data_IF_245717083348
#
_entry.id   IF_245717083348
#
_cell.length_a   1.000
_cell.length_b   1.000
_cell.length_c   1.000
_cell.angle_alpha   90.00
_cell.angle_beta   90.00
_cell.angle_gamma   90.00
#
_symmetry.space_group_name_H-M   'P 1'
#
loop_
_entity.id
_entity.type
_entity.pdbx_description
1 polymer ?
#
# COMPACT_ATOMS: atom_id res chain seq x y z
N UNK A 1 -47.55 61.86 19.49
CA UNK A 1 -46.00 62.01 20.50
C UNK A 1 -46.05 61.06 21.23
N UNK A 2 -45.15 59.94 20.96
CA UNK A 2 -44.61 59.35 21.35
C UNK A 2 -43.50 57.96 20.50
N UNK A 3 -42.41 58.66 20.84
CA UNK A 3 -41.42 57.54 20.31
C UNK A 3 -40.89 57.26 21.88
N UNK A 4 -40.58 55.62 21.64
CA UNK A 4 -40.01 54.48 22.54
C UNK A 4 -38.87 54.96 21.70
N UNK A 5 -37.78 55.16 22.68
CA UNK A 5 -36.15 54.79 22.13
C UNK A 5 -36.21 53.55 21.97
N UNK A 6 -35.96 53.16 20.86
CA UNK A 6 -35.10 51.45 20.71
C UNK A 6 -33.76 51.14 20.78
N UNK A 7 -34.01 50.69 22.05
CA UNK A 7 -32.51 50.28 22.50
C UNK A 7 -32.19 49.23 21.63
N UNK A 8 -31.31 49.81 20.23
CA UNK A 8 -30.62 48.72 19.35
C UNK A 8 -29.69 48.14 20.15
N UNK A 9 -29.71 46.92 19.92
CA UNK A 9 -29.21 45.50 20.21
C UNK A 9 -28.12 45.69 20.65
N UNK A 10 -27.64 45.66 21.59
CA UNK A 10 -25.85 45.57 22.15
C UNK A 10 -25.15 45.01 21.00
N UNK A 11 -24.50 45.54 20.12
CA UNK A 11 -23.24 44.77 19.73
C UNK A 11 -22.46 44.15 20.29
N UNK A 12 -22.27 43.28 21.26
CA UNK A 12 -21.63 42.58 21.39
C UNK A 12 -20.09 42.42 20.61
N UNK A 13 -19.43 43.55 20.78
CA UNK A 13 -18.06 43.43 20.49
C UNK A 13 -16.78 41.99 20.79
N UNK A 14 -16.75 41.79 19.61
CA UNK A 14 -15.79 40.31 19.54
C UNK A 14 -14.71 40.71 20.34
N UNK A 15 -14.53 40.24 21.52
CA UNK A 15 -13.61 40.37 22.14
C UNK A 15 -12.33 39.50 21.83
N UNK A 16 -11.39 40.58 21.50
CA UNK A 16 -9.97 39.84 20.62
C UNK A 16 -8.15 40.69 21.25
N UNK A 17 -8.01 39.31 22.04
CA UNK A 17 -6.38 39.54 22.50
C UNK A 17 -5.56 39.95 21.40
N UNK A 18 -4.85 40.69 21.12
CA UNK A 18 -3.83 40.98 20.24
C UNK A 18 -2.77 41.31 20.79
N UNK A 19 -1.37 40.36 20.27
CA UNK A 19 0.18 40.77 20.67
C UNK A 19 1.35 40.11 19.80
N UNK A 20 2.03 40.84 19.34
CA UNK A 20 2.87 40.23 18.76
C UNK A 20 2.60 39.51 17.47
N UNK A 21 1.54 40.07 16.36
CA UNK A 21 1.13 39.15 15.37
C UNK A 21 0.01 38.00 16.06
N UNK A 22 0.28 37.60 17.29
CA UNK A 22 -0.95 36.58 17.87
C UNK A 22 -1.96 37.04 18.25
N UNK A 23 -3.21 36.43 18.26
CA UNK A 23 -4.34 36.59 18.67
C UNK A 23 -5.60 35.32 19.28
N UNK A 24 -6.09 36.00 20.28
CA UNK A 24 -7.38 35.04 20.39
C UNK A 24 -8.65 35.54 20.25
N UNK A 25 -9.63 35.28 19.50
CA UNK A 25 -10.83 35.81 19.22
C UNK A 25 -11.77 34.61 20.09
N UNK A 26 -12.58 35.49 20.28
CA UNK A 26 -14.12 35.14 21.51
C UNK A 26 -15.44 35.09 20.48
N UNK A 27 -15.65 34.33 19.84
CA UNK A 27 -17.08 34.88 18.53
C UNK A 27 -18.34 33.60 19.05
N UNK A 28 -19.31 33.83 18.65
CA UNK A 28 -20.37 33.23 18.73
C UNK A 28 -20.20 31.77 17.87
N UNK A 29 -19.04 31.89 16.93
CA UNK A 29 -18.62 30.25 16.52
C UNK A 29 -17.79 29.81 17.62
N UNK A 30 -17.31 29.99 18.80
CA UNK A 30 -16.18 29.60 19.38
C UNK A 30 -14.76 30.30 19.91
N UNK A 31 -13.77 29.75 20.02
CA UNK A 31 -12.14 30.16 19.98
C UNK A 31 -11.58 30.41 19.17
N UNK A 32 -11.29 30.91 18.47
CA UNK A 32 -9.92 30.86 17.35
C UNK A 32 -8.57 31.46 17.61
N UNK A 33 -7.50 30.94 17.98
CA UNK A 33 -5.96 30.95 18.29
C UNK A 33 -5.10 31.02 16.76
N UNK A 34 -5.26 32.33 16.78
CA UNK A 34 -4.19 33.28 15.41
C UNK A 34 -2.73 33.33 15.55
N UNK A 35 -1.95 32.24 14.80
CA UNK A 35 -0.72 32.95 15.18
C UNK A 35 0.50 32.85 14.16
N UNK A 36 1.39 33.87 14.16
CA UNK A 36 2.11 33.86 12.52
C UNK A 36 3.09 32.50 12.73
N UNK A 37 3.47 32.07 14.24
CA UNK A 37 4.57 31.45 14.42
C UNK A 37 4.16 29.78 15.02
N UNK A 38 4.63 29.23 15.43
CA UNK A 38 4.09 27.88 16.38
C UNK A 38 3.37 28.04 17.47
N UNK A 39 2.26 27.50 16.81
CA UNK A 39 1.30 27.50 18.14
C UNK A 39 2.22 25.81 19.26
N UNK A 40 2.16 26.25 20.47
CA UNK A 40 2.70 25.13 21.40
C UNK A 40 1.52 25.39 22.85
N UNK A 41 1.03 24.15 23.37
CA UNK A 41 0.26 23.91 24.45
C UNK A 41 0.79 23.39 25.08
N UNK A 42 1.15 22.89 25.89
CA UNK A 42 1.50 22.37 27.18
C UNK A 42 0.35 21.80 28.37
N UNK A 43 -0.18 20.64 27.94
CA UNK A 43 -0.67 20.05 28.26
C UNK A 43 -0.84 18.22 28.64
N UNK A 44 -1.25 17.99 29.99
CA UNK A 44 -1.07 16.51 30.40
C UNK A 44 -2.09 15.66 29.57
N UNK A 45 -2.79 16.21 29.07
CA UNK A 45 -4.57 15.15 28.13
C UNK A 45 -4.80 16.75 26.91
N UNK A 46 -4.51 16.08 25.51
CA UNK A 46 -5.53 16.83 24.74
C UNK A 46 -6.90 15.82 24.28
N UNK A 47 -7.96 16.43 24.28
CA UNK A 47 -8.77 15.35 24.55
C UNK A 47 -9.81 16.16 22.75
N UNK A 48 -9.72 15.43 21.30
CA UNK A 48 -9.98 15.96 20.42
C UNK A 48 -10.95 15.04 19.93
N UNK A 49 -12.37 15.55 19.91
CA UNK A 49 -13.66 14.65 19.57
C UNK A 49 -14.20 14.33 18.40
N UNK A 50 -12.94 14.61 17.73
CA UNK A 50 -13.25 14.22 16.13
C UNK A 50 -12.69 15.45 15.35
N UNK A 51 -12.37 14.79 14.03
CA UNK A 51 -11.91 15.51 12.50
C UNK A 51 -13.44 16.48 12.01
N UNK A 52 -13.11 17.84 12.07
CA UNK A 52 -14.21 18.64 11.04
C UNK A 52 -13.64 18.01 9.41
N UNK A 53 -14.93 17.16 8.95
CA UNK A 53 -14.23 17.02 7.54
C UNK A 53 -14.10 18.02 6.54
N UNK A 54 -12.86 18.67 6.34
CA UNK A 54 -13.18 19.77 5.13
C UNK A 54 -12.92 18.44 3.94
N UNK A 55 -13.70 19.28 3.26
CA UNK A 55 -14.18 18.19 1.97
C UNK A 55 -12.93 18.97 0.74
N UNK A 56 -12.18 18.02 0.96
CA UNK A 56 -11.03 18.25 -0.04
C UNK A 56 -10.97 17.76 -1.43
N UNK A 57 -11.24 18.09 -2.50
CA UNK A 57 -11.92 17.82 -3.88
C UNK A 57 -10.43 17.02 -4.28
N UNK A 58 -10.05 15.78 -4.22
CA UNK A 58 -8.93 15.29 -4.33
C UNK A 58 -8.95 14.86 -5.82
N UNK A 59 -8.16 16.23 -6.72
CA UNK A 59 -7.54 15.77 -8.50
C UNK A 59 -7.96 14.18 -8.69
N UNK A 60 -8.30 14.00 -9.76
CA UNK A 60 -8.20 12.25 -10.19
C UNK A 60 -6.84 12.56 -10.81
N UNK A 61 -6.08 11.10 -10.58
CA UNK A 61 -5.28 11.01 -10.91
C UNK A 61 -5.61 10.25 -12.37
N UNK A 62 -4.57 10.70 -13.64
CA UNK A 62 -5.04 10.12 -15.11
C UNK A 62 -4.90 8.56 -14.49
N UNK A 63 -5.45 7.94 -15.50
CA UNK A 63 -5.77 6.79 -15.53
C UNK A 63 -4.52 6.35 -16.49
N UNK A 64 -3.74 4.98 -16.12
CA UNK A 64 -2.19 4.51 -17.50
C UNK A 64 -3.60 3.44 -18.06
N UNK A 65 -3.75 4.19 -19.62
CA UNK A 65 -4.42 2.72 -19.98
C UNK A 65 -3.71 2.24 -21.04
N UNK A 66 -2.88 0.87 -20.61
CA UNK A 66 -2.21 0.19 -21.25
C UNK A 66 -2.67 -1.10 -21.24
N UNK A 67 -3.07 -1.25 -22.82
CA UNK A 67 -4.02 -2.59 -23.26
C UNK A 67 -3.15 -3.86 -23.49
N UNK A 68 -1.99 -3.85 -22.76
CA UNK A 68 -0.78 -4.70 -23.41
C UNK A 68 -1.39 -5.88 -22.03
N UNK A 69 -1.18 -7.14 -21.79
CA UNK A 69 -0.94 -8.20 -21.28
C UNK A 69 -0.08 -9.55 -21.42
N UNK A 70 0.46 -9.77 -20.08
CA UNK A 70 1.72 -10.69 -20.06
C UNK A 70 0.73 -12.04 -19.45
N UNK A 71 1.14 -13.09 -20.14
CA UNK A 71 0.69 -14.56 -19.34
C UNK A 71 1.86 -15.49 -18.75
N UNK A 72 2.04 -16.00 -17.72
CA UNK A 72 3.03 -17.37 -17.69
C UNK A 72 2.54 -18.59 -17.06
N UNK A 73 3.17 -19.13 -17.85
CA UNK A 73 2.64 -20.80 -17.65
C UNK A 73 4.07 -21.66 -17.22
N UNK A 74 4.09 -22.33 -16.26
CA UNK A 74 5.25 -22.86 -15.90
C UNK A 74 4.64 -24.74 -15.29
N UNK A 75 5.24 -25.79 -16.20
CA UNK A 75 5.12 -26.96 -15.93
C UNK A 75 6.40 -27.62 -16.17
N UNK A 76 6.00 -28.85 -15.26
CA UNK A 76 7.28 -30.14 -15.54
C UNK A 76 7.14 -30.84 -16.27
N UNK A 77 8.50 -31.67 -17.02
CA UNK A 77 8.35 -32.72 -17.62
C UNK A 77 7.06 -33.65 -17.84
N UNK A 78 6.24 -34.31 -16.58
CA UNK A 78 5.10 -34.56 -16.18
C UNK A 78 3.72 -34.00 -16.22
N UNK A 79 3.87 -32.58 -16.88
CA UNK A 79 2.69 -31.81 -17.38
C UNK A 79 2.22 -31.76 -15.88
N UNK A 80 2.97 -31.64 -14.66
CA UNK A 80 2.58 -31.07 -13.30
C UNK A 80 2.90 -29.69 -13.16
N UNK A 81 1.66 -28.66 -13.32
CA UNK A 81 2.08 -26.94 -12.55
C UNK A 81 3.05 -26.95 -11.70
N UNK A 82 3.33 -26.03 -12.08
CA UNK A 82 4.78 -24.99 -10.78
C UNK A 82 3.91 -24.55 -9.74
N UNK A 83 2.97 -24.76 -9.04
CA UNK A 83 1.89 -23.99 -8.26
C UNK A 83 2.82 -23.17 -7.06
N UNK A 84 2.44 -22.07 -6.65
CA UNK A 84 3.48 -20.69 -5.67
C UNK A 84 4.42 -21.03 -5.90
N UNK A 85 4.73 -21.01 -7.06
CA UNK A 85 6.43 -20.54 -7.70
C UNK A 85 6.48 -19.30 -7.63
N UNK A 86 7.60 -18.39 -7.01
CA UNK A 86 7.43 -17.20 -6.98
C UNK A 86 8.15 -16.95 -8.59
N UNK A 87 7.81 -15.46 -8.98
CA UNK A 87 8.31 -15.04 -10.48
C UNK A 87 8.57 -13.78 -10.35
N UNK A 88 9.62 -12.93 -11.09
CA UNK A 88 9.77 -11.79 -11.33
C UNK A 88 9.68 -11.34 -12.91
N UNK A 89 9.31 -10.71 -13.84
CA UNK A 89 9.09 -10.24 -15.01
C UNK A 89 9.72 -8.63 -15.19
N UNK A 90 11.09 -8.72 -15.59
CA UNK A 90 11.54 -7.55 -16.37
C UNK A 90 11.47 -6.72 -17.08
N UNK A 91 11.03 -5.82 -17.32
CA UNK A 91 10.69 -5.03 -18.76
C UNK A 91 11.67 -3.90 -18.88
N UNK A 92 12.05 -3.98 -20.49
CA UNK A 92 12.63 -2.51 -20.43
C UNK A 92 12.58 -1.06 -20.73
N UNK A 93 11.57 -0.38 -19.67
CA UNK A 93 11.17 0.42 -18.85
C UNK A 93 12.23 0.12 -17.25
N UNK A 94 12.49 -0.40 -16.81
CA UNK A 94 13.17 -0.63 -15.63
C UNK A 94 11.94 -1.31 -14.54
N UNK A 95 10.85 -1.27 -14.90
CA UNK A 95 9.81 -1.83 -14.20
C UNK A 95 10.09 -3.51 -14.25
N UNK A 96 9.32 -3.60 -12.65
CA UNK A 96 9.78 -5.22 -12.41
C UNK A 96 8.27 -5.79 -11.91
N UNK A 97 7.71 -6.58 -12.48
CA UNK A 97 6.08 -7.11 -11.95
C UNK A 97 6.71 -8.56 -11.16
N UNK A 98 6.67 -8.80 -9.82
CA UNK A 98 6.56 -9.75 -9.16
C UNK A 98 5.55 -10.20 -8.71
N UNK A 99 5.37 -11.60 -8.55
CA UNK A 99 4.11 -12.61 -8.27
C UNK A 99 4.70 -13.80 -7.72
N UNK A 100 3.30 -14.92 -7.36
CA UNK A 100 3.62 -16.04 -7.43
C UNK A 100 2.18 -16.66 -8.19
N UNK A 101 2.53 -17.96 -9.13
CA UNK A 101 1.78 -18.35 -9.76
C UNK A 101 0.98 -19.40 -9.67
N UNK A 102 -0.40 -19.57 -9.49
CA UNK A 102 -1.56 -20.16 -9.10
C UNK A 102 -1.50 -21.36 -8.97
N UNK A 103 -2.34 -22.17 -8.83
CA UNK A 103 -2.45 -23.44 -8.23
C UNK A 103 -2.28 -24.35 -9.78
N UNK A 104 -2.51 -23.99 -10.92
CA UNK A 104 -2.25 -24.47 -12.05
C UNK A 104 -1.37 -23.74 -12.68
N UNK A 105 -0.14 -23.44 -11.79
CA UNK A 105 1.29 -22.72 -12.69
C UNK A 105 1.21 -21.93 -13.51
N UNK A 106 0.03 -21.11 -13.63
CA UNK A 106 0.03 -19.83 -14.21
C UNK A 106 -0.07 -18.70 -13.01
N UNK A 107 -0.01 -17.44 -14.25
CA UNK A 107 -0.41 -16.25 -13.85
C UNK A 107 -0.60 -15.11 -15.00
N UNK A 108 -0.98 -14.36 -14.62
CA UNK A 108 -1.65 -13.04 -15.83
C UNK A 108 -1.89 -11.67 -15.49
N UNK A 109 -1.50 -10.89 -15.75
CA UNK A 109 -1.06 -9.57 -15.66
C UNK A 109 -1.45 -8.99 -16.59
N UNK A 110 -2.34 -7.42 -16.38
CA UNK A 110 -3.08 -6.58 -17.44
C UNK A 110 -2.27 -5.31 -17.40
N UNK A 111 -2.28 -4.63 -18.37
CA UNK A 111 -1.83 -2.77 -18.03
C UNK A 111 -0.40 -3.19 -17.98
N UNK A 112 0.68 -4.25 -18.59
CA UNK A 112 2.01 -4.33 -18.45
C UNK A 112 2.93 -3.57 -19.66
N UNK A 113 3.85 -3.07 -19.19
CA UNK A 113 4.74 -2.45 -20.42
C UNK A 113 5.08 -2.97 -21.47
N UNK A 114 4.98 -2.40 -22.92
CA UNK A 114 5.15 -3.01 -23.89
C UNK A 114 6.66 -3.99 -24.46
N UNK A 115 6.82 -4.43 -23.65
CA UNK A 115 8.47 -5.06 -23.96
C UNK A 115 9.14 -5.51 -22.64
N UNK A 116 8.59 -7.27 -22.41
CA UNK A 116 9.57 -7.87 -21.54
C UNK A 116 11.07 -8.14 -21.82
N UNK A 117 11.39 -8.49 -21.06
CA UNK A 117 12.89 -8.78 -21.40
C UNK A 117 13.41 -9.96 -21.13
N UNK A 118 12.69 -10.32 -19.91
CA UNK A 118 13.25 -11.55 -19.33
C UNK A 118 12.08 -11.90 -18.12
N UNK A 119 12.10 -13.30 -18.29
CA UNK A 119 11.20 -13.61 -16.28
C UNK A 119 12.20 -14.55 -15.79
N UNK A 120 12.72 -14.26 -14.72
CA UNK A 120 13.31 -15.29 -13.38
C UNK A 120 12.06 -15.78 -12.76
N UNK A 121 12.00 -17.27 -12.55
CA UNK A 121 11.38 -17.80 -11.42
C UNK A 121 12.30 -18.12 -10.39
N UNK A 122 11.95 -18.04 -8.68
CA UNK A 122 12.70 -18.37 -7.89
C UNK A 122 13.03 -19.91 -7.91
N UNK A 123 14.16 -20.22 -7.80
CA UNK A 123 14.40 -21.62 -7.29
C UNK A 123 14.00 -22.77 -6.18
N UNK A 124 12.84 -23.38 -6.28
CA UNK A 124 12.15 -23.88 -5.39
C UNK A 124 13.21 -25.04 -4.56
N UNK A 125 14.04 -24.42 -3.81
CA UNK A 125 15.08 -25.36 -3.32
C UNK A 125 14.75 -26.32 -2.34
N UNK A 126 13.66 -27.39 -2.89
CA UNK A 126 13.18 -28.45 -1.74
C UNK A 126 13.05 -29.54 -2.43
N UNK A 127 14.43 -29.84 -3.07
CA UNK A 127 15.24 -31.34 -3.24
C UNK A 127 16.02 -31.59 -2.45
N UNK A 128 15.46 -32.04 -1.27
CA UNK A 128 16.49 -32.57 -0.45
C UNK A 128 17.07 -34.05 -1.26
N UNK A 129 18.09 -33.77 -1.72
CA UNK A 129 18.55 -34.95 -2.55
C UNK A 129 18.98 -36.09 -1.53
N UNK A 130 18.11 -36.57 -1.50
CA UNK A 130 18.37 -38.29 -0.94
C UNK A 130 19.92 -38.79 -1.07
N UNK A 131 20.56 -38.90 0.00
CA UNK A 131 22.06 -39.55 -0.49
C UNK A 131 21.86 -40.95 -1.20
N UNK A 132 22.66 -40.95 -2.43
CA UNK A 132 23.06 -42.36 -3.23
C UNK A 132 22.82 -43.21 -2.20
N UNK A 133 22.11 -44.30 -2.59
CA UNK A 133 22.64 -45.46 -2.36
C UNK A 133 23.93 -45.88 -1.91
N UNK A 134 24.77 -46.32 -1.00
CA UNK A 134 25.96 -46.54 -0.59
C UNK A 134 26.50 -47.85 -1.36
N UNK A 135 27.17 -48.24 -1.95
CA UNK A 135 28.02 -49.13 -2.59
C UNK A 135 27.79 -50.71 -1.67
N UNK A 136 27.65 -50.73 -1.09
CA UNK A 136 26.93 -52.08 -0.11
C UNK A 136 25.44 -52.21 -0.36
N UNK A 137 25.13 -51.25 -0.47
CA UNK A 137 23.56 -51.24 -0.36
C UNK A 137 23.00 -51.64 -1.64
N UNK A 138 23.68 -51.12 -2.96
CA UNK A 138 23.39 -51.99 -3.89
C UNK A 138 24.13 -53.34 -4.57
N UNK A 139 25.09 -53.43 -3.66
CA UNK A 139 25.69 -55.06 -3.96
C UNK A 139 24.58 -55.85 -3.35
N UNK A 140 23.97 -55.86 -1.95
CA UNK A 140 23.03 -56.17 -1.55
C UNK A 140 22.17 -56.93 -1.85
N UNK A 141 21.32 -55.94 -3.17
CA UNK A 141 20.30 -55.74 -3.75
C UNK A 141 20.62 -56.55 -4.75
N UNK A 142 21.66 -56.97 -5.60
CA UNK A 142 21.90 -57.50 -6.97
C UNK A 142 22.43 -58.65 -6.51
N UNK A 143 22.56 -59.30 -5.20
CA UNK A 143 22.83 -60.66 -4.72
C UNK A 143 21.42 -61.29 -4.06
N UNK A 144 20.75 -60.54 -3.95
CA UNK A 144 19.11 -60.87 -3.97
C UNK A 144 18.48 -60.90 -5.12
N UNK A 145 19.00 -60.37 -6.24
CA UNK A 145 18.24 -60.89 -7.42
C UNK A 145 18.74 -62.12 -8.22
N UNK A 146 19.94 -62.72 -7.39
CA UNK A 146 20.57 -63.68 -8.20
C UNK A 146 19.79 -65.72 -7.45
N UNK A 147 19.05 -65.41 -6.93
CA UNK A 147 17.96 -66.98 -6.55
C UNK A 147 16.96 -66.74 -7.12
#
# INVERSE_FOLDING_TARGET
MNQQPAFKGLDIATPVLSAGGSQIRISAKGIEVITEAKFEVKAGQHVFSGREKADISVPALPTFQNKNWIGLEHFDVDNSPFANLGYKIFFENNQVIEGKLDEYGKAHHDNVPEKAIRVEYEENHVINDEPWDTFDSVLAQLNNFEK
#
